data_IF_255854891933
#
_entry.id   IF_255854891933
#
_cell.length_a   1.000
_cell.length_b   1.000
_cell.length_c   1.000
_cell.angle_alpha   90.00
_cell.angle_beta   90.00
_cell.angle_gamma   90.00
#
_symmetry.space_group_name_H-M   'P 1'
#
loop_
_entity.id
_entity.type
_entity.pdbx_description
1 polymer ?
#
# COMPACT_ATOMS: atom_id res chain seq x y z
N UNK A 1 21.21 17.15 -8.85
CA UNK A 1 20.73 16.30 -9.47
C UNK A 1 19.33 16.43 -9.34
N UNK A 2 18.70 17.03 -10.43
CA UNK A 2 17.19 16.80 -10.21
C UNK A 2 16.41 15.21 -10.66
N UNK A 3 15.81 14.55 -9.81
CA UNK A 3 15.44 13.44 -10.01
C UNK A 3 14.31 13.53 -10.57
N UNK A 4 14.36 13.64 -12.10
CA UNK A 4 13.54 13.27 -13.13
C UNK A 4 12.91 12.44 -13.49
N UNK A 5 11.55 12.23 -12.83
CA UNK A 5 10.14 11.32 -13.29
C UNK A 5 10.26 9.93 -12.96
N UNK A 6 9.98 8.80 -11.76
CA UNK A 6 9.48 8.55 -12.15
C UNK A 6 8.09 8.47 -12.60
N UNK A 7 7.93 7.36 -14.19
CA UNK A 7 6.42 7.83 -14.63
C UNK A 7 5.72 6.24 -14.34
N UNK A 8 4.90 6.47 -13.74
CA UNK A 8 3.99 5.14 -13.59
C UNK A 8 3.52 4.53 -14.54
N UNK A 9 4.18 3.25 -14.96
CA UNK A 9 3.51 2.61 -16.00
C UNK A 9 1.77 1.74 -15.72
N UNK A 10 1.14 3.06 -16.46
CA UNK A 10 -0.20 2.24 -16.42
C UNK A 10 -0.41 1.14 -17.18
N UNK A 11 -1.68 0.27 -17.43
CA UNK A 11 -1.95 0.07 -15.98
C UNK A 11 -1.02 -0.77 -15.37
N UNK A 12 -1.14 -1.20 -13.55
CA UNK A 12 -0.20 -1.59 -12.79
C UNK A 12 0.09 -3.24 -13.40
N UNK A 13 0.93 -3.84 -12.82
CA UNK A 13 2.01 -5.38 -13.29
C UNK A 13 0.86 -6.21 -13.29
N UNK A 14 -0.83 -6.45 -12.25
CA UNK A 14 -1.82 -6.89 -12.89
C UNK A 14 -2.14 -6.55 -14.17
N UNK A 15 -2.20 -5.93 -14.69
CA UNK A 15 -2.87 -5.97 -16.32
C UNK A 15 -2.02 -5.76 -17.80
N UNK A 16 -0.47 -6.68 -17.43
CA UNK A 16 0.22 -7.97 -18.04
C UNK A 16 -0.21 -8.85 -17.60
N UNK A 17 -0.84 -9.20 -18.75
CA UNK A 17 -0.89 -10.99 -18.24
C UNK A 17 0.37 -11.98 -18.86
N UNK A 18 0.91 -11.17 -19.65
CA UNK A 18 1.93 -12.14 -20.75
C UNK A 18 3.53 -12.16 -19.63
N UNK A 19 4.05 -10.71 -19.37
CA UNK A 19 5.02 -10.85 -18.76
C UNK A 19 5.45 -8.99 -18.09
N UNK A 20 5.23 -9.03 -17.31
CA UNK A 20 4.99 -7.11 -16.98
C UNK A 20 6.41 -6.58 -16.15
N UNK A 21 7.33 -7.55 -15.99
CA UNK A 21 8.87 -7.66 -15.34
C UNK A 21 9.84 -7.39 -16.04
N UNK A 22 9.21 -7.62 -17.49
CA UNK A 22 10.18 -7.50 -18.80
C UNK A 22 10.13 -5.98 -19.54
N UNK A 23 9.21 -4.90 -19.08
CA UNK A 23 9.29 -3.78 -19.70
C UNK A 23 10.10 -2.70 -18.44
N UNK A 24 9.66 -3.15 -17.17
CA UNK A 24 10.32 -2.64 -16.09
C UNK A 24 11.94 -2.40 -16.27
N UNK A 25 12.18 -3.97 -16.67
CA UNK A 25 14.03 -3.93 -16.66
C UNK A 25 14.10 -3.50 -17.78
N UNK A 26 13.67 -3.30 -18.83
CA UNK A 26 13.53 -2.37 -20.30
C UNK A 26 13.96 -1.32 -19.47
N UNK A 27 13.21 -0.61 -19.22
CA UNK A 27 12.91 0.98 -18.53
C UNK A 27 14.51 0.89 -17.65
N UNK A 28 14.86 0.19 -16.71
CA UNK A 28 16.14 0.50 -16.16
C UNK A 28 16.97 0.66 -16.96
N UNK A 29 17.49 -0.56 -17.72
CA UNK A 29 18.50 -0.74 -18.20
C UNK A 29 18.72 0.78 -19.60
N UNK A 30 17.57 1.94 -19.65
CA UNK A 30 17.61 2.87 -20.14
C UNK A 30 18.59 4.10 -19.34
N UNK A 31 18.58 3.65 -18.02
CA UNK A 31 18.80 4.24 -16.88
C UNK A 31 20.60 4.38 -16.80
N UNK A 32 20.49 2.72 -16.71
CA UNK A 32 21.95 1.97 -16.13
C UNK A 32 23.11 1.84 -16.96
N UNK A 33 24.02 2.32 -17.19
CA UNK A 33 25.09 1.99 -17.74
C UNK A 33 25.25 0.19 -17.90
N UNK A 34 25.45 -0.21 -19.05
CA UNK A 34 25.79 -1.58 -19.48
C UNK A 34 27.06 -2.36 -18.55
N UNK A 35 27.75 -1.42 -18.54
CA UNK A 35 28.83 -2.10 -17.92
C UNK A 35 28.74 -2.53 -16.05
N UNK A 36 27.81 -1.78 -15.56
CA UNK A 36 27.31 -1.73 -14.37
C UNK A 36 26.64 -2.66 -13.87
N UNK A 37 26.05 -3.20 -14.88
CA UNK A 37 24.37 -3.99 -14.99
C UNK A 37 24.87 -5.25 -13.73
N UNK A 38 26.14 -5.73 -14.37
CA UNK A 38 26.42 -7.15 -13.08
C UNK A 38 27.02 -6.66 -11.63
N UNK A 39 26.87 -5.27 -11.18
CA UNK A 39 26.84 -4.78 -9.73
C UNK A 39 25.56 -4.09 -9.43
N UNK A 40 24.44 -3.90 -9.97
CA UNK A 40 23.82 -3.36 -9.66
C UNK A 40 22.36 -4.65 -8.97
N UNK A 41 21.81 -4.03 -8.26
CA UNK A 41 20.70 -5.51 -7.91
C UNK A 41 19.65 -4.96 -8.33
N UNK A 42 18.93 -5.75 -8.57
CA UNK A 42 17.33 -5.86 -8.84
C UNK A 42 16.41 -6.42 -7.84
N UNK A 43 15.16 -6.18 -7.55
CA UNK A 43 14.30 -6.86 -6.61
C UNK A 43 13.18 -6.65 -7.33
N UNK A 44 12.19 -7.55 -6.88
CA UNK A 44 10.93 -7.05 -7.18
C UNK A 44 10.12 -7.58 -6.23
N UNK A 45 9.23 -6.57 -5.63
CA UNK A 45 8.05 -6.63 -4.28
C UNK A 45 7.19 -6.52 -5.01
N UNK A 46 6.27 -7.55 -4.89
CA UNK A 46 4.77 -7.92 -5.03
C UNK A 46 3.59 -7.97 -3.25
N UNK A 47 2.64 -6.70 -3.63
CA UNK A 47 1.90 -6.97 -2.73
C UNK A 47 0.97 -8.01 -2.62
N UNK A 48 0.23 -8.69 -1.56
CA UNK A 48 -0.70 -9.51 -1.32
C UNK A 48 -1.68 -9.40 -1.98
N UNK A 49 -1.95 -10.09 -3.27
CA UNK A 49 -2.76 -9.91 -4.21
C UNK A 49 -3.64 -10.48 -4.66
N UNK A 50 -3.05 -12.06 -4.59
CA UNK A 50 -3.52 -13.32 -5.44
C UNK A 50 -3.88 -14.95 -4.57
N UNK A 51 -4.71 -15.50 -4.61
CA UNK A 51 -4.28 -17.16 -4.57
C UNK A 51 -3.07 -17.47 -4.71
N UNK A 52 -2.58 -18.25 -3.66
CA UNK A 52 -1.12 -18.84 -3.62
C UNK A 52 -0.29 -19.18 -4.84
N UNK A 53 -1.51 -19.86 -5.69
CA UNK A 53 -1.01 -20.78 -6.94
C UNK A 53 -0.91 -19.34 -7.91
N UNK A 54 -1.68 -18.44 -8.41
CA UNK A 54 -1.68 -17.53 -9.19
C UNK A 54 -0.21 -16.43 -8.92
N UNK A 55 0.10 -16.15 -7.33
CA UNK A 55 1.03 -15.44 -7.05
C UNK A 55 2.32 -16.14 -7.28
N UNK A 56 2.25 -17.16 -7.17
CA UNK A 56 3.58 -17.95 -7.14
C UNK A 56 3.89 -18.06 -8.57
N UNK A 57 3.18 -18.24 -10.10
CA UNK A 57 3.05 -18.30 -10.88
C UNK A 57 3.89 -16.98 -11.54
N UNK A 58 3.32 -16.03 -11.14
CA UNK A 58 3.51 -14.60 -11.54
C UNK A 58 5.28 -14.42 -10.97
N UNK A 59 5.15 -14.96 -10.16
CA UNK A 59 6.54 -14.78 -9.01
C UNK A 59 7.73 -15.60 -10.30
N UNK A 60 7.51 -16.66 -10.30
CA UNK A 60 8.06 -17.62 -11.37
C UNK A 60 8.65 -16.97 -12.60
N UNK A 61 8.18 -16.21 -12.98
CA UNK A 61 7.77 -15.58 -14.20
C UNK A 61 8.69 -14.19 -14.53
N UNK A 62 8.62 -13.79 -13.21
CA UNK A 62 9.31 -12.11 -13.27
C UNK A 62 10.77 -12.96 -12.63
N UNK A 63 11.11 -14.18 -12.35
CA UNK A 63 12.27 -14.79 -11.73
C UNK A 63 13.11 -14.98 -12.80
N UNK A 64 12.16 -15.52 -13.93
CA UNK A 64 13.20 -15.87 -15.13
C UNK A 64 13.41 -14.12 -15.79
N UNK A 65 12.70 -13.40 -15.67
CA UNK A 65 13.34 -12.22 -16.66
C UNK A 65 14.00 -11.65 -15.88
N UNK A 66 13.94 -11.50 -14.32
CA UNK A 66 14.85 -10.80 -13.59
C UNK A 66 16.50 -11.62 -13.77
N UNK A 67 16.40 -13.13 -13.70
CA UNK A 67 17.66 -13.70 -13.44
C UNK A 67 18.57 -13.55 -15.16
N UNK A 68 17.75 -12.94 -16.47
CA UNK A 68 17.80 -13.07 -17.51
C UNK A 68 18.26 -11.26 -17.84
N UNK A 69 17.98 -10.65 -17.20
CA UNK A 69 18.13 -9.46 -16.69
C UNK A 69 19.64 -8.55 -17.34
N UNK A 70 20.53 -9.37 -17.08
CA UNK A 70 22.26 -9.39 -16.40
C UNK A 70 22.42 -8.37 -15.32
N UNK A 71 21.34 -7.94 -14.43
CA UNK A 71 21.43 -7.15 -13.30
C UNK A 71 22.02 -8.34 -12.28
N UNK A 72 22.48 -8.08 -10.88
CA UNK A 72 22.55 -9.24 -9.87
C UNK A 72 21.21 -9.25 -9.53
N UNK A 73 21.16 -10.81 -9.32
CA UNK A 73 19.55 -11.47 -9.27
C UNK A 73 19.43 -12.57 -7.75
N UNK A 74 19.02 -12.68 -6.71
CA UNK A 74 18.29 -13.86 -6.43
C UNK A 74 17.21 -13.84 -5.85
N UNK A 75 16.75 -15.31 -6.10
CA UNK A 75 15.26 -15.82 -6.55
C UNK A 75 14.28 -15.07 -5.10
N UNK A 76 14.98 -15.01 -3.65
CA UNK A 76 14.75 -14.23 -2.94
C UNK A 76 14.16 -12.81 -3.11
N UNK A 77 14.47 -11.96 -3.61
CA UNK A 77 14.76 -10.81 -3.75
C UNK A 77 13.33 -10.64 -4.85
N UNK A 78 13.04 -11.95 -5.59
CA UNK A 78 11.42 -11.59 -5.96
C UNK A 78 10.58 -12.47 -4.95
N UNK A 79 9.74 -11.49 -4.16
CA UNK A 79 8.74 -11.91 -3.06
C UNK A 79 7.50 -11.16 -2.74
N UNK A 80 6.92 -12.04 -1.95
CA UNK A 80 5.53 -10.50 -1.93
C UNK A 80 5.91 -10.03 -0.51
N UNK A 81 5.75 -9.39 -0.65
CA UNK A 81 5.80 -8.57 1.14
C UNK A 81 4.58 -8.69 1.84
N UNK A 82 4.49 -8.80 3.24
CA UNK A 82 3.72 -8.37 3.90
C UNK A 82 3.32 -6.94 4.09
N UNK A 83 2.17 -6.55 4.44
CA UNK A 83 1.56 -5.06 4.98
C UNK A 83 2.29 -4.54 5.94
N UNK A 84 2.87 -5.29 7.04
CA UNK A 84 3.84 -5.21 7.81
C UNK A 84 5.50 -4.93 7.55
N UNK A 85 5.80 -5.27 6.44
CA UNK A 85 7.02 -5.38 6.08
C UNK A 85 7.08 -4.21 4.71
N UNK A 86 5.86 -3.78 4.25
CA UNK A 86 5.16 -2.50 3.47
C UNK A 86 5.42 -1.26 4.39
N UNK A 87 5.01 -0.98 5.94
CA UNK A 87 5.22 -0.25 6.50
C UNK A 87 6.58 0.05 7.12
N UNK A 88 7.36 -1.11 7.01
CA UNK A 88 8.82 -0.87 7.84
C UNK A 88 9.94 -0.28 6.88
N UNK A 89 9.40 -0.66 5.41
CA UNK A 89 10.12 -0.20 4.25
C UNK A 89 9.68 1.11 3.59
N UNK A 90 8.42 1.63 4.02
CA UNK A 90 7.81 2.90 3.79
C UNK A 90 8.89 3.82 5.30
N UNK A 91 8.51 3.60 6.37
CA UNK A 91 9.55 3.87 7.62
C UNK A 91 10.85 4.15 7.53
N UNK A 92 11.52 3.09 6.97
CA UNK A 92 12.94 3.17 6.49
C UNK A 92 13.23 4.45 5.20
N UNK A 93 12.32 4.60 4.15
CA UNK A 93 12.37 5.69 3.05
C UNK A 93 11.95 7.02 3.64
N UNK A 94 11.16 7.30 5.04
CA UNK A 94 10.57 8.39 5.13
C UNK A 94 11.87 9.26 6.11
N UNK A 95 12.37 8.31 6.94
CA UNK A 95 13.71 8.38 7.75
C UNK A 95 14.85 8.80 7.20
N UNK A 96 15.03 7.83 5.71
CA UNK A 96 16.29 8.19 5.27
C UNK A 96 15.87 9.55 4.80
N UNK A 97 14.99 9.86 4.03
CA UNK A 97 14.36 11.56 3.64
C UNK A 97 14.61 11.99 4.47
N UNK A 98 14.20 12.31 5.70
CA UNK A 98 14.25 13.34 6.24
C UNK A 98 15.77 13.75 7.39
N UNK A 99 17.10 12.04 7.14
CA UNK A 99 18.28 12.03 7.89
C UNK A 99 17.88 11.69 9.17
N UNK A 100 17.37 10.93 9.28
CA UNK A 100 16.69 10.69 10.98
C UNK A 100 17.48 9.19 11.30
N UNK A 101 17.81 8.69 10.07
CA UNK A 101 18.34 7.15 10.32
C UNK A 101 20.04 7.46 10.65
N UNK A 102 20.61 6.59 11.05
CA UNK A 102 22.10 6.64 11.94
C UNK A 102 21.96 7.25 13.17
N UNK A 103 20.93 8.35 13.21
CA UNK A 103 20.60 8.67 14.66
C UNK A 103 19.82 8.12 15.45
N UNK A 104 19.37 8.90 16.82
CA UNK A 104 18.88 8.49 18.03
C UNK A 104 17.57 7.90 17.36
N UNK A 105 17.36 6.45 17.82
CA UNK A 105 16.10 6.06 17.22
C UNK A 105 14.45 6.38 17.36
N UNK A 106 14.44 7.36 18.97
CA UNK A 106 13.37 8.28 19.49
C UNK A 106 13.33 9.52 18.40
N UNK A 107 14.35 9.64 17.86
CA UNK A 107 14.15 10.99 16.96
C UNK A 107 13.73 10.78 15.53
N UNK A 108 13.35 9.28 14.96
CA UNK A 108 12.76 9.41 13.95
C UNK A 108 11.20 9.52 14.08
N UNK A 109 10.68 9.50 12.71
CA UNK A 109 9.42 9.82 12.31
C UNK A 109 8.68 8.74 11.96
N UNK A 110 7.69 8.67 12.97
CA UNK A 110 6.60 7.60 12.42
C UNK A 110 5.53 8.07 11.43
N UNK A 111 5.42 6.35 10.96
CA UNK A 111 4.52 6.70 9.36
C UNK A 111 3.09 6.12 9.68
N UNK A 112 1.92 6.91 8.95
CA UNK A 112 0.45 6.25 8.66
C UNK A 112 0.28 6.51 7.39
N UNK A 113 0.62 5.54 6.55
CA UNK A 113 -0.13 5.21 5.43
C UNK A 113 -1.49 4.95 5.21
N UNK A 114 -2.36 5.25 4.74
CA UNK A 114 -3.80 4.79 4.01
C UNK A 114 -3.70 4.11 2.68
N UNK A 115 -4.12 3.39 2.69
CA UNK A 115 -3.78 2.34 0.75
C UNK A 115 -5.00 2.63 0.74
N UNK A 116 -5.32 2.62 -0.81
CA UNK A 116 -6.40 2.91 -1.35
C UNK A 116 -6.18 1.94 -2.44
N UNK A 117 -5.27 1.67 -3.02
CA UNK A 117 -5.20 1.25 -4.62
C UNK A 117 -6.03 -0.78 -4.36
N UNK A 118 -7.15 -0.76 -5.12
CA UNK A 118 -7.59 -1.62 -6.03
C UNK A 118 -6.71 -2.63 -6.91
N UNK A 119 -6.27 -3.06 -6.18
CA UNK A 119 -5.17 -4.00 -7.11
C UNK A 119 -6.20 -4.91 -7.82
N UNK A 120 -6.13 -4.73 -9.25
CA UNK A 120 -7.10 -5.52 -10.53
C UNK A 120 -6.49 -6.83 -10.21
N UNK A 121 -7.01 -7.53 -9.61
CA UNK A 121 -6.21 -9.07 -9.59
C UNK A 121 -7.50 -10.36 -10.24
N UNK A 122 -6.87 -10.61 -11.68
CA UNK A 122 -7.34 -11.25 -12.39
C UNK A 122 -8.98 -11.07 -13.45
N UNK A 123 -9.05 -9.93 -13.12
CA UNK A 123 -10.47 -8.75 -13.53
C UNK A 123 -11.63 -8.90 -12.64
N UNK A 124 -11.66 -9.51 -11.71
CA UNK A 124 -12.04 -9.43 -10.70
C UNK A 124 -11.18 -8.11 -9.43
N UNK A 125 -12.19 -7.17 -9.22
CA UNK A 125 -11.86 -6.05 -8.08
C UNK A 125 -11.28 -6.94 -6.80
N UNK A 126 -10.92 -7.60 -6.53
CA UNK A 126 -10.30 -7.90 -4.76
C UNK A 126 -9.53 -6.49 -4.49
N UNK A 127 -10.07 -5.33 -3.86
CA UNK A 127 -9.86 -4.46 -3.14
C UNK A 127 -9.66 -4.74 -1.78
N UNK A 128 -8.46 -5.26 -0.86
CA UNK A 128 -7.67 -4.81 0.01
C UNK A 128 -7.37 -4.13 0.83
N UNK A 129 -8.28 -2.91 1.42
CA UNK A 129 -7.84 -1.74 1.49
C UNK A 129 -7.19 -1.66 2.48
N UNK A 130 -6.42 -1.38 3.07
CA UNK A 130 -5.26 -1.28 4.35
C UNK A 130 -4.93 0.06 5.02
N UNK A 131 -4.85 0.20 6.54
CA UNK A 131 -4.41 1.47 7.03
C UNK A 131 -3.24 0.37 7.87
N UNK A 132 -1.64 1.18 7.61
CA UNK A 132 -0.57 0.59 8.40
C UNK A 132 0.41 1.87 8.67
N UNK A 133 0.61 1.20 10.05
CA UNK A 133 1.47 2.65 11.01
C UNK A 133 2.86 1.83 11.55
N UNK A 134 3.97 2.52 11.14
CA UNK A 134 4.94 1.79 11.47
C UNK A 134 5.69 3.30 12.34
N UNK A 135 6.66 2.82 13.34
CA UNK A 135 7.13 4.11 14.50
C UNK A 135 8.18 3.27 15.63
N UNK A 136 9.11 3.76 15.81
CA UNK A 136 9.99 3.39 17.32
C UNK A 136 9.07 3.67 18.30
N UNK A 137 9.15 2.37 19.33
CA UNK A 137 8.35 2.69 20.06
C UNK A 137 9.23 2.60 21.45
N UNK A 138 9.01 3.31 23.12
CA UNK A 138 9.88 2.86 24.02
C UNK A 138 9.24 2.15 24.77
N UNK A 139 7.95 1.75 24.31
CA UNK A 139 7.52 0.66 25.09
C UNK A 139 7.50 -0.39 24.92
N UNK A 140 6.92 -1.99 25.76
CA UNK A 140 6.76 -3.12 25.18
C UNK A 140 6.12 -3.14 24.37
N UNK A 141 6.54 -3.64 23.35
CA UNK A 141 5.80 -4.02 21.83
C UNK A 141 5.17 -5.29 21.94
N UNK A 142 4.36 -6.37 21.90
CA UNK A 142 4.10 -7.63 21.57
C UNK A 142 5.03 -7.65 19.88
N UNK A 143 6.09 -8.90 20.39
CA UNK A 143 6.42 -9.80 19.35
C UNK A 143 6.31 -9.74 18.40
N UNK A 144 4.81 -9.82 18.01
CA UNK A 144 4.13 -10.18 16.77
C UNK A 144 4.07 -8.71 16.01
N UNK A 145 4.08 -7.76 16.37
CA UNK A 145 3.90 -6.39 15.62
C UNK A 145 5.36 -5.83 15.83
N UNK A 146 6.44 -6.55 16.25
CA UNK A 146 7.35 -5.55 16.56
C UNK A 146 8.73 -6.37 15.75
N UNK A 147 9.46 -5.40 15.09
CA UNK A 147 10.82 -5.77 13.77
C UNK A 147 11.89 -5.29 14.08
N UNK A 148 13.19 -5.84 14.18
CA UNK A 148 13.97 -4.81 14.96
C UNK A 148 14.88 -5.13 13.29
N UNK A 149 15.60 -3.87 12.72
CA UNK A 149 16.45 -3.58 12.13
C UNK A 149 17.69 -3.20 12.22
N UNK A 150 18.68 -3.07 11.76
CA UNK A 150 20.03 -2.10 12.31
C UNK A 150 20.30 -1.49 10.52
N UNK A 151 20.65 -0.05 10.96
CA UNK A 151 21.35 0.97 9.89
C UNK A 151 22.56 1.43 10.56
N UNK A 152 23.43 1.26 9.76
CA UNK A 152 25.27 2.30 10.74
C UNK A 152 25.15 1.79 12.29
N UNK A 153 25.21 1.19 12.31
CA UNK A 153 25.27 0.34 13.74
C UNK A 153 24.07 0.75 14.88
N UNK A 154 23.48 1.20 14.20
CA UNK A 154 22.22 1.71 15.18
C UNK A 154 20.97 0.23 15.15
N UNK A 155 20.15 -0.06 16.07
CA UNK A 155 19.34 -0.80 16.16
C UNK A 155 17.95 0.20 16.66
N UNK A 156 16.74 0.04 15.65
CA UNK A 156 15.82 0.23 15.71
C UNK A 156 14.54 -0.93 16.15
N UNK A 157 14.41 -1.22 17.10
CA UNK A 157 12.98 -1.14 17.16
C UNK A 157 11.62 -0.86 17.03
N UNK A 158 11.19 -1.42 15.71
CA UNK A 158 9.69 -0.65 14.87
C UNK A 158 8.56 -1.54 15.13
N UNK A 159 7.93 -0.63 15.75
CA UNK A 159 6.03 -1.03 15.66
C UNK A 159 5.62 -1.16 14.70
N UNK A 160 5.29 -2.27 13.76
CA UNK A 160 4.44 -2.12 12.42
C UNK A 160 3.38 -2.74 12.60
N UNK A 161 2.10 -2.28 12.04
CA UNK A 161 1.04 -2.92 11.83
C UNK A 161 0.22 -2.60 10.83
N UNK A 162 -0.18 -3.20 9.98
CA UNK A 162 -1.35 -2.88 9.01
C UNK A 162 -2.84 -3.72 9.31
N UNK A 163 -3.86 -2.67 9.81
CA UNK A 163 -5.29 -2.49 9.98
C UNK A 163 -6.33 -2.76 8.75
N UNK A 164 -6.40 -4.33 8.32
CA UNK A 164 -7.23 -4.21 6.95
C UNK A 164 -8.67 -4.26 7.32
N UNK A 165 -9.43 -3.54 5.84
CA UNK A 165 -10.66 -3.09 6.48
C UNK A 165 -10.73 -1.96 6.86
N UNK A 166 -9.56 -0.97 6.66
CA UNK A 166 -9.56 0.73 7.44
C UNK A 166 -8.91 1.69 6.32
N UNK A 167 -8.47 1.20 5.16
CA UNK A 167 -8.16 1.69 3.88
C UNK A 167 -9.08 2.22 3.23
N UNK A 168 -8.68 3.33 2.39
CA UNK A 168 -9.91 4.33 2.02
C UNK A 168 -11.08 3.97 0.70
N UNK A 169 -11.27 3.10 0.38
CA UNK A 169 -11.70 2.40 -0.72
C UNK A 169 -12.87 1.48 0.13
N UNK A 170 -12.64 0.68 1.19
CA UNK A 170 -13.62 -0.29 2.22
C UNK A 170 -14.13 1.46 3.36
N UNK A 171 -13.32 1.77 3.69
CA UNK A 171 -13.74 3.13 4.30
C UNK A 171 -15.38 4.01 3.77
N UNK A 172 -14.66 4.36 2.31
CA UNK A 172 -16.11 4.71 1.78
C UNK A 172 -17.00 3.75 1.25
N UNK A 173 -16.77 2.35 0.92
CA UNK A 173 -17.81 1.39 1.06
C UNK A 173 -18.82 1.07 2.31
N UNK A 174 -18.24 0.84 2.63
CA UNK A 174 -19.19 0.84 4.31
C UNK A 174 -20.00 2.39 4.74
N UNK A 175 -19.17 2.94 4.21
CA UNK A 175 -20.18 4.67 4.74
C UNK A 175 -20.88 4.65 3.85
N UNK A 176 -21.29 4.15 2.19
CA UNK A 176 -22.17 4.14 1.61
C UNK A 176 -23.33 3.18 1.97
N UNK A 177 -22.76 1.79 2.09
CA UNK A 177 -23.97 0.96 2.85
C UNK A 177 -24.33 1.86 4.42
N UNK A 178 -24.08 2.13 5.06
CA UNK A 178 -24.27 2.22 6.24
C UNK A 178 -25.66 3.66 5.46
N UNK A 179 -25.41 4.76 4.72
CA UNK A 179 -26.14 5.26 4.25
C UNK A 179 -27.37 4.58 3.63
N UNK A 180 -27.20 3.92 2.78
CA UNK A 180 -28.33 3.13 2.13
C UNK A 180 -29.09 2.05 3.25
N UNK A 181 -28.26 1.85 4.15
CA UNK A 181 -29.52 1.05 5.17
C UNK A 181 -30.05 2.24 6.50
N UNK A 182 -29.50 3.26 6.31
CA UNK A 182 -30.46 4.09 7.13
C UNK A 182 -31.31 5.22 6.72
N UNK A 183 -31.67 4.78 5.44
CA UNK A 183 -32.94 5.16 4.23
C UNK A 183 -33.20 6.59 4.53
N UNK A 184 -31.51 7.56 4.41
CA UNK A 184 -31.30 8.72 3.77
C UNK A 184 -32.09 8.05 2.12
N UNK A 185 -33.34 9.14 2.02
CA UNK A 185 -34.07 8.94 1.05
C UNK A 185 -33.41 9.67 -0.32
N UNK A 186 -33.80 8.92 -1.46
CA UNK A 186 -33.30 9.51 -2.91
C UNK A 186 -33.87 10.85 -3.42
N UNK A 187 -32.85 11.58 -3.01
CA UNK A 187 -33.33 12.84 -3.75
C UNK A 187 -32.26 13.22 -5.02
N UNK A 188 -32.78 13.85 -6.31
CA UNK A 188 -32.72 14.17 -7.63
C UNK A 188 -31.74 15.32 -7.30
N UNK A 189 -30.80 15.04 -7.59
CA UNK A 189 -29.16 15.57 -7.96
C UNK A 189 -28.14 14.99 -7.66
N UNK A 190 -27.41 14.72 -9.30
CA UNK A 190 -26.18 14.24 -9.98
C UNK A 190 -24.93 14.86 -8.91
N UNK A 191 -24.39 13.47 -8.23
CA UNK A 191 -22.93 14.46 -8.30
C UNK A 191 -22.48 14.25 -9.63
N UNK A 192 -21.89 15.36 -10.17
CA UNK A 192 -21.18 15.22 -11.10
C UNK A 192 -19.93 15.27 -10.26
N UNK A 193 -19.54 13.94 -11.13
CA UNK A 193 -17.52 13.41 -10.74
C UNK A 193 -16.80 14.75 -11.00
N UNK A 194 -15.61 14.67 -9.82
CA UNK A 194 -14.71 15.30 -10.12
C UNK A 194 -13.43 14.25 -9.67
N UNK A 195 -13.69 13.14 -9.72
CA UNK A 195 -12.65 11.67 -9.26
C UNK A 195 -12.90 10.46 -10.26
N UNK A 196 -12.50 10.67 -11.49
CA UNK A 196 -12.12 9.21 -11.68
C UNK A 196 -13.01 7.98 -12.17
N UNK A 197 -13.52 8.71 -13.05
CA UNK A 197 -14.32 6.86 -14.14
C UNK A 197 -13.42 6.25 -14.01
N UNK A 198 -14.09 4.76 -12.97
CA UNK A 198 -13.43 3.33 -13.54
C UNK A 198 -14.69 2.64 -12.95
N UNK A 199 -14.99 2.00 -14.40
CA UNK A 199 -16.07 0.62 -14.46
C UNK A 199 -16.62 -0.15 -13.03
N UNK A 200 -17.02 0.89 -11.42
CA UNK A 200 -18.22 0.08 -10.89
C UNK A 200 -19.82 0.71 -10.54
N UNK A 201 -20.37 1.09 -12.10
CA UNK A 201 -21.35 1.61 -12.41
C UNK A 201 -22.75 1.12 -11.88
N UNK A 202 -22.37 -0.46 -11.45
CA UNK A 202 -23.61 -1.58 -11.02
C UNK A 202 -23.91 -1.69 -9.25
N UNK A 203 -23.41 -1.05 -8.88
CA UNK A 203 -23.67 -1.90 -6.95
C UNK A 203 -23.86 -1.12 -6.41
N UNK A 204 -24.56 0.62 -6.71
CA UNK A 204 -24.81 1.21 -5.70
C UNK A 204 -26.06 1.84 -6.84
N UNK A 205 -27.52 1.35 -6.32
CA UNK A 205 -28.77 1.76 -7.36
C UNK A 205 -28.93 3.38 -6.50
N UNK A 206 -28.83 3.61 -5.72
CA UNK A 206 -29.49 4.83 -4.60
C UNK A 206 -28.51 6.06 -4.83
N UNK A 207 -29.27 7.37 -5.44
CA UNK A 207 -28.63 8.66 -5.42
C UNK A 207 -28.91 9.10 -4.13
N UNK A 208 -27.71 9.13 -3.81
CA UNK A 208 -27.46 9.71 -2.51
C UNK A 208 -27.25 11.13 -2.46
N UNK A 209 -27.73 12.29 -2.08
CA UNK A 209 -28.07 13.54 -1.84
C UNK A 209 -27.20 13.71 -0.91
N UNK A 210 -25.94 14.60 -1.04
CA UNK A 210 -24.46 14.88 -0.12
C UNK A 210 -25.36 15.92 0.05
N UNK A 211 -25.30 16.68 0.85
CA UNK A 211 -25.31 17.91 2.00
C UNK A 211 -24.15 18.29 2.44
N UNK A 212 -23.31 17.54 2.10
CA UNK A 212 -21.69 18.42 2.23
C UNK A 212 -21.59 18.60 3.88
N UNK A 213 -22.13 17.90 4.56
CA UNK A 213 -22.00 18.62 6.35
C UNK A 213 -20.49 17.63 6.97
N UNK A 214 -19.62 18.34 6.99
CA UNK A 214 -18.63 17.92 7.71
C UNK A 214 -18.51 17.65 8.50
N UNK A 215 -19.21 18.08 9.62
CA UNK A 215 -19.20 17.32 11.26
C UNK A 215 -20.40 16.66 11.29
N UNK A 216 -21.41 16.16 10.34
CA UNK A 216 -22.47 14.88 10.63
C UNK A 216 -21.15 13.65 9.49
N UNK A 217 -21.17 14.40 8.82
CA UNK A 217 -19.90 13.49 8.27
C UNK A 217 -18.31 12.35 9.35
N UNK A 218 -18.10 13.23 9.24
CA UNK A 218 -17.07 12.70 10.73
C UNK A 218 -18.00 12.19 12.13
N UNK A 219 -18.98 12.25 12.30
CA UNK A 219 -19.98 12.10 13.37
C UNK A 219 -20.34 10.30 12.67
N UNK A 220 -20.89 10.13 11.70
CA UNK A 220 -20.74 9.11 10.87
C UNK A 220 -19.72 8.43 10.66
N UNK A 221 -18.88 8.37 10.22
CA UNK A 221 -17.76 7.88 10.18
C UNK A 221 -16.84 7.30 11.22
N UNK A 222 -16.52 8.33 12.83
CA UNK A 222 -15.89 7.96 13.90
C UNK A 222 -16.90 6.73 14.66
N UNK A 223 -18.37 7.05 14.35
CA UNK A 223 -19.13 5.62 15.04
C UNK A 223 -18.90 4.65 14.17
N UNK A 224 -18.44 4.67 12.73
CA UNK A 224 -18.44 3.26 12.36
C UNK A 224 -16.91 2.95 12.98
N UNK A 225 -16.03 3.83 13.05
CA UNK A 225 -14.62 3.13 13.62
C UNK A 225 -14.71 2.42 14.74
N UNK A 226 -15.95 2.38 15.83
CA UNK A 226 -16.32 2.41 17.08
C UNK A 226 -17.01 0.79 17.41
N UNK A 227 -17.28 0.46 16.01
CA UNK A 227 -18.62 -0.72 16.07
C UNK A 227 -17.50 -2.11 15.60
N UNK A 228 -17.49 -2.44 16.90
CA UNK A 228 -17.41 -3.92 16.54
C UNK A 228 -15.68 -3.87 17.35
N UNK A 229 -14.61 -3.38 17.71
CA UNK A 229 -13.66 -3.54 18.13
C UNK A 229 -12.89 -2.76 19.41
N UNK A 230 -12.01 -3.88 20.19
CA UNK A 230 -11.30 -3.16 21.14
C UNK A 230 -10.58 -2.22 20.70
N UNK A 231 -10.48 -0.88 21.11
CA UNK A 231 -9.42 -0.18 20.58
C UNK A 231 -7.98 -0.25 21.08
N UNK A 232 -7.51 -0.80 20.91
CA UNK A 232 -5.96 -0.78 21.25
C UNK A 232 -5.50 0.83 21.13
N UNK A 233 -5.50 1.38 22.53
CA UNK A 233 -4.77 2.73 22.15
C UNK A 233 -3.74 2.77 21.73
N UNK A 234 -3.03 2.66 20.57
CA UNK A 234 -1.72 3.08 20.54
C UNK A 234 -1.36 4.65 20.93
N UNK A 235 -0.20 4.75 21.84
CA UNK A 235 0.28 6.00 22.26
C UNK A 235 1.74 6.22 21.24
N UNK A 236 0.50 7.35 19.97
CA UNK A 236 2.00 8.02 19.66
C UNK A 236 2.61 9.08 20.27
N UNK A 237 3.59 9.54 21.14
CA UNK A 237 4.09 9.86 21.96
C UNK A 237 5.37 10.87 21.48
#
# INVERSE_FOLDING_TARGET
MECTGLSPLTPGLSAYSDNPAADLVYFAKAFIPVGVLKVTDISQADGYCWYETVQEHILQVSRKVLRSSGFTFLDEWASVISGSDEGIYAWVIANYAFGSLGGDPLQTTGIVELGGASALCTGLTFSRPFLFVAFVSSEVVPPEFSRTISYVGVAYKIYSHSFLHYGQDTAQEDLYESLQNSGYMAGEKSLNDSFGNSAEESRFTAIVQAAANFSQCRSLTFAMLQKGKVIQRIKLT
#
